data_IF_222872518507
#
_entry.id   IF_222872518507
#
_cell.length_a   1.000
_cell.length_b   1.000
_cell.length_c   1.000
_cell.angle_alpha   90.00
_cell.angle_beta   90.00
_cell.angle_gamma   90.00
#
_symmetry.space_group_name_H-M   'P 1'
#
loop_
_entity.id
_entity.type
_entity.pdbx_description
1 polymer ?
#
# COMPACT_ATOMS: atom_id res chain seq x y z
N UNK A 1 3.74 -11.30 8.67
CA UNK A 1 3.07 -9.91 8.19
C UNK A 1 4.06 -9.59 7.11
N UNK A 2 3.92 -9.20 6.05
CA UNK A 2 4.73 -8.37 5.07
C UNK A 2 4.34 -7.54 4.80
N UNK A 3 5.38 -6.68 4.43
CA UNK A 3 5.56 -4.70 3.98
C UNK A 3 5.82 -4.95 2.54
N UNK A 4 5.10 -4.02 1.82
CA UNK A 4 5.18 -3.52 0.76
C UNK A 4 5.76 -2.02 1.17
N UNK A 5 7.21 -1.61 0.65
CA UNK A 5 7.63 -0.53 0.72
C UNK A 5 7.79 0.03 -0.79
N UNK A 6 6.91 1.11 -1.12
CA UNK A 6 6.19 1.20 -2.63
C UNK A 6 7.97 2.70 -2.40
N UNK A 7 8.55 2.91 -1.83
CA UNK A 7 9.76 4.27 -1.61
C UNK A 7 9.14 5.24 -2.67
N UNK A 8 10.11 5.90 -3.64
CA UNK A 8 9.57 6.76 -4.71
C UNK A 8 9.38 6.72 -6.42
N UNK A 9 9.08 5.38 -6.51
CA UNK A 9 9.31 4.85 -7.93
C UNK A 9 7.98 5.40 -8.74
N UNK A 10 8.55 5.11 -10.00
CA UNK A 10 7.32 6.13 -10.64
C UNK A 10 5.90 4.85 -11.09
N UNK A 11 6.12 3.55 -10.85
CA UNK A 11 5.15 2.97 -11.09
C UNK A 11 4.16 2.73 -9.83
N UNK A 12 4.39 3.65 -8.75
CA UNK A 12 3.45 4.00 -7.62
C UNK A 12 2.61 5.38 -8.03
N UNK A 13 2.98 6.01 -8.80
CA UNK A 13 2.65 7.15 -8.88
C UNK A 13 0.98 7.26 -9.12
N UNK A 14 0.56 8.26 -8.44
CA UNK A 14 -0.75 8.66 -8.78
C UNK A 14 -1.75 7.25 -8.56
N UNK A 15 -2.41 7.17 -9.44
CA UNK A 15 -3.72 5.94 -9.46
C UNK A 15 -2.95 4.71 -9.03
N UNK A 16 -1.56 4.52 -9.33
CA UNK A 16 -1.13 3.37 -9.70
C UNK A 16 -0.95 2.70 -8.25
N UNK A 17 -0.83 3.74 -7.09
CA UNK A 17 -0.89 3.27 -5.36
C UNK A 17 -2.11 2.07 -5.41
N UNK A 18 -3.04 3.26 -6.13
CA UNK A 18 -4.54 2.34 -5.36
C UNK A 18 -4.69 0.74 -6.09
N UNK A 19 -4.26 0.69 -7.09
CA UNK A 19 -4.29 -0.70 -8.32
C UNK A 19 -3.43 -1.48 -6.86
N UNK A 20 -2.27 -1.08 -6.65
CA UNK A 20 -1.75 -1.98 -5.88
C UNK A 20 -2.10 -2.59 -4.32
N UNK A 21 -2.94 -1.51 -4.10
CA UNK A 21 -3.05 -1.68 -2.74
C UNK A 21 -4.60 -2.64 -3.15
N UNK A 22 -5.40 -2.10 -3.83
CA UNK A 22 -6.76 -2.94 -4.02
C UNK A 22 -6.15 -4.59 -4.27
N UNK A 23 -5.10 -4.90 -5.09
CA UNK A 23 -4.29 -6.77 -5.62
C UNK A 23 -3.73 -7.05 -4.01
N UNK A 24 -3.15 -5.90 -3.40
CA UNK A 24 -2.60 -6.55 -1.87
C UNK A 24 -4.03 -7.11 -1.07
N UNK A 25 -4.62 -6.24 -1.23
CA UNK A 25 -5.99 -6.07 -0.29
C UNK A 25 -6.41 -7.57 -0.93
N UNK A 26 -6.97 -8.16 -1.73
CA UNK A 26 -7.20 -9.25 -2.12
C UNK A 26 -6.67 -10.48 -2.20
N UNK A 27 -4.96 -10.13 -1.87
CA UNK A 27 -4.32 -11.37 -1.46
C UNK A 27 -4.18 -12.06 -0.39
N UNK A 28 -4.18 -10.75 0.45
CA UNK A 28 -4.32 -10.81 2.42
C UNK A 28 -5.17 -11.36 2.70
N UNK A 29 -6.31 -11.23 2.03
CA UNK A 29 -7.65 -12.08 2.43
C UNK A 29 -7.98 -13.68 1.57
N UNK A 30 -7.47 -13.91 0.66
CA UNK A 30 -7.40 -15.00 0.02
C UNK A 30 -6.20 -15.65 0.73
N UNK A 31 -5.88 -15.69 1.07
CA UNK A 31 -4.35 -16.24 2.11
C UNK A 31 -3.94 -15.89 3.25
N UNK A 32 -4.95 -15.39 3.92
CA UNK A 32 -5.09 -15.10 5.11
C UNK A 32 -3.65 -14.61 5.86
N UNK A 33 -3.18 -13.71 5.15
CA UNK A 33 -1.85 -13.18 5.45
C UNK A 33 -1.78 -11.46 5.28
N UNK A 34 -1.21 -11.22 6.98
CA UNK A 34 -1.14 -9.52 6.76
C UNK A 34 -0.35 -9.08 5.52
N UNK A 35 -1.29 -8.28 5.50
CA UNK A 35 -0.21 -7.52 4.23
C UNK A 35 -0.46 -6.19 4.55
N UNK A 36 0.70 -5.24 4.95
CA UNK A 36 1.15 -3.90 4.75
C UNK A 36 1.39 -2.73 4.01
N UNK A 37 1.09 -2.12 3.67
CA UNK A 37 1.73 -1.05 2.05
C UNK A 37 2.70 0.34 2.96
N UNK A 38 3.62 0.29 2.64
CA UNK A 38 3.91 2.08 2.88
C UNK A 38 4.42 3.17 1.83
N UNK A 39 3.22 3.97 1.42
CA UNK A 39 3.60 4.57 0.68
C UNK A 39 4.32 5.81 0.56
N UNK A 40 4.90 6.42 -0.56
CA UNK A 40 5.43 7.89 -0.19
C UNK A 40 5.00 8.94 0.72
N UNK A 41 5.46 9.67 0.74
CA UNK A 41 4.41 10.54 2.30
C UNK A 41 3.70 11.63 1.62
N UNK A 42 3.80 11.86 0.34
CA UNK A 42 2.85 13.03 -0.21
C UNK A 42 1.35 12.23 -0.86
N UNK A 43 1.96 10.26 -0.78
CA UNK A 43 0.49 10.10 -1.33
C UNK A 43 0.16 9.64 -0.03
N UNK A 44 0.43 9.59 1.13
CA UNK A 44 -0.04 8.56 2.42
C UNK A 44 -1.76 8.70 2.51
N UNK A 45 -2.19 9.80 2.29
CA UNK A 45 -3.75 10.54 2.05
C UNK A 45 -4.71 9.57 1.26
N UNK A 46 -3.61 9.26 -0.04
CA UNK A 46 -4.41 8.85 -1.72
C UNK A 46 -4.79 7.28 -0.81
N UNK A 47 -4.33 6.02 -0.39
CA UNK A 47 -4.71 4.93 0.10
C UNK A 47 -5.62 4.67 0.83
N UNK A 48 -6.31 5.70 1.74
CA UNK A 48 -7.37 5.69 2.23
C UNK A 48 -8.30 4.90 2.45
N UNK A 49 -8.54 4.34 1.46
CA UNK A 49 -9.86 3.74 0.57
C UNK A 49 -9.78 2.36 1.06
N UNK A 50 -8.60 1.50 1.15
CA UNK A 50 -8.16 0.03 1.32
C UNK A 50 -8.69 0.41 3.04
N UNK A 51 -8.59 -0.81 3.12
CA UNK A 51 -8.52 -1.68 4.52
C UNK A 51 -7.33 -2.41 5.35
N UNK A 52 -6.57 -1.80 4.14
CA UNK A 52 -5.16 -2.46 4.05
C UNK A 52 -4.04 -1.48 5.38
N UNK A 53 -3.41 -1.89 6.22
CA UNK A 53 -2.91 -1.48 7.59
C UNK A 53 -1.56 -0.21 6.39
N UNK A 54 -1.75 0.62 6.65
CA UNK A 54 -0.25 2.17 5.93
C UNK A 54 0.29 2.15 7.12
N UNK A 55 1.38 2.28 6.60
CA UNK A 55 2.85 2.55 7.51
C UNK A 55 3.33 3.89 7.27
N UNK A 56 3.86 5.05 7.45
CA UNK A 56 4.66 5.85 6.80
C UNK A 56 5.82 5.27 6.59
N UNK A 57 6.97 5.96 5.60
CA UNK A 57 8.15 5.40 5.10
C UNK A 57 8.97 5.86 5.99
N UNK A 58 9.13 7.27 6.55
CA UNK A 58 9.85 7.59 7.47
C UNK A 58 9.08 8.36 8.46
N UNK A 59 9.79 8.90 10.07
CA UNK A 59 9.45 9.65 10.57
C UNK A 59 9.92 11.68 11.04
#
# INVERSE_FOLDING_TARGET
MFIINCKNYNEISGEKINKLANIAEKISKKYKIPIAVAPPHHQLASIKKSKLLVFAQHL
#
